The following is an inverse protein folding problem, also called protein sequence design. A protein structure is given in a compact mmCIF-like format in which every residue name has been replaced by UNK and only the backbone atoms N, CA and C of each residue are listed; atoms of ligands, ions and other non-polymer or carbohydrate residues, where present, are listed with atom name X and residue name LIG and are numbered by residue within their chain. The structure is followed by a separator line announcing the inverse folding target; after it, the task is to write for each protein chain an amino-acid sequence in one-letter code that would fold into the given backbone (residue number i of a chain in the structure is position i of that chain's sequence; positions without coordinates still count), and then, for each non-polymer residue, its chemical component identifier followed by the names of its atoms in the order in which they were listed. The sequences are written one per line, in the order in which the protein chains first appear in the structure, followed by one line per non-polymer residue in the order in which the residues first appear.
data_IF_110998680051
#
_entry.id   IF_110998680051
#
_cell.length_a   1.000
_cell.length_b   1.000
_cell.length_c   1.000
_cell.angle_alpha   90.00
_cell.angle_beta   90.00
_cell.angle_gamma   90.00
#
_symmetry.space_group_name_H-M   'P 1'
#
loop_
_entity.id
_entity.type
_entity.pdbx_description
1 polymer ?
#
# COMPACT_ATOMS: atom_id res chain seq x y z
N UNK A 1 18.37 1.81 -3.28
CA UNK A 1 17.71 3.20 -2.81
C UNK A 1 18.18 3.50 -1.09
N UNK A 2 18.13 4.93 -1.25
CA UNK A 2 18.59 5.68 0.22
C UNK A 2 17.27 6.29 1.02
N UNK A 3 16.79 5.97 1.98
CA UNK A 3 15.83 6.48 2.85
C UNK A 3 16.11 8.38 2.80
N UNK A 4 15.08 8.74 2.08
CA UNK A 4 15.35 10.24 2.48
C UNK A 4 14.60 11.13 3.92
N UNK A 5 15.67 11.54 4.02
CA UNK A 5 15.31 12.24 5.50
C UNK A 5 14.04 13.13 5.76
N UNK A 6 13.99 13.83 4.47
CA UNK A 6 13.07 15.23 4.32
C UNK A 6 11.76 14.28 4.04
N UNK A 7 11.46 13.23 4.34
CA UNK A 7 10.18 12.79 3.72
C UNK A 7 9.90 11.72 5.00
N UNK A 8 10.67 11.93 5.96
CA UNK A 8 10.56 10.88 7.25
C UNK A 8 10.46 9.43 7.47
N UNK A 9 11.29 8.98 5.75
CA UNK A 9 10.83 7.65 5.96
C UNK A 9 11.75 6.58 6.76
N UNK A 10 11.71 5.80 7.26
CA UNK A 10 12.19 4.64 8.57
C UNK A 10 11.22 3.36 7.43
N UNK A 11 12.23 2.67 7.72
CA UNK A 11 11.66 0.96 6.64
C UNK A 11 11.97 0.23 7.56
N UNK A 12 10.33 -1.01 7.65
CA UNK A 12 10.14 -1.77 8.62
C UNK A 12 10.60 -2.96 8.12
N UNK A 13 11.55 -3.45 8.94
CA UNK A 13 12.30 -4.59 7.83
C UNK A 13 12.35 -5.86 8.40
N UNK A 14 11.62 -5.92 9.99
CA UNK A 14 11.30 -7.14 10.32
C UNK A 14 10.29 -7.67 9.99
N UNK A 15 10.16 -9.21 9.22
CA UNK A 15 9.20 -9.94 8.53
C UNK A 15 8.08 -10.34 9.45
N UNK A 16 8.61 -11.15 11.00
CA UNK A 16 7.01 -10.90 11.89
C UNK A 16 6.22 -10.07 12.44
N UNK A 17 7.39 -8.67 12.84
CA UNK A 17 6.10 -7.52 12.98
C UNK A 17 5.18 -7.20 11.64
N UNK A 18 6.26 -7.44 10.19
CA UNK A 18 4.92 -7.19 9.14
C UNK A 18 3.97 -8.06 9.10
N UNK A 19 3.99 -8.99 9.66
CA UNK A 19 2.69 -10.06 9.32
C UNK A 19 1.86 -10.02 10.47
N UNK A 20 2.51 -9.49 11.77
CA UNK A 20 1.96 -9.30 13.45
C UNK A 20 0.46 -8.23 12.74
N UNK A 21 1.44 -6.84 12.11
CA UNK A 21 0.79 -5.71 11.83
C UNK A 21 -0.62 -5.88 10.99
N UNK A 22 -0.11 -6.99 9.91
CA UNK A 22 -1.70 -7.03 8.92
C UNK A 22 -2.40 -8.14 9.51
N UNK A 23 -2.41 -8.89 9.92
CA UNK A 23 -2.99 -9.83 11.19
C UNK A 23 -3.95 -8.74 12.07
N UNK A 24 -3.51 -8.38 12.47
CA UNK A 24 -4.22 -7.51 13.45
C UNK A 24 -5.40 -6.28 12.79
N UNK A 25 -5.54 -6.39 11.91
CA UNK A 25 -6.21 -5.37 10.78
C UNK A 25 -7.87 -6.31 10.15
N UNK A 26 -7.88 -7.31 10.62
CA UNK A 26 -9.08 -8.44 10.72
C UNK A 26 -9.76 -7.99 8.95
N UNK A 27 -8.17 -8.28 8.14
CA UNK A 27 -9.28 -8.03 6.95
C UNK A 27 -10.40 -8.82 6.16
N UNK A 28 -11.68 -8.57 5.69
CA UNK A 28 -12.20 -9.55 5.87
C UNK A 28 -12.63 -9.65 3.80
N UNK A 29 -13.34 -10.70 3.42
CA UNK A 29 -13.57 -10.67 2.16
C UNK A 29 -14.17 -9.92 1.53
N UNK A 30 -13.69 -8.94 0.38
CA UNK A 30 -14.58 -7.76 0.01
C UNK A 30 -13.91 -6.37 0.80
N UNK A 31 -13.08 -6.59 1.48
CA UNK A 31 -12.68 -5.11 1.97
C UNK A 31 -11.53 -4.06 1.27
N UNK A 32 -11.21 -3.11 0.83
CA UNK A 32 -10.65 -2.53 0.16
C UNK A 32 -10.12 -2.25 1.85
N UNK A 33 -8.54 -2.01 1.01
CA UNK A 33 -7.42 -1.69 2.20
C UNK A 33 -6.50 -0.31 1.55
N UNK A 34 -6.45 0.71 2.24
CA UNK A 34 -5.51 1.67 2.15
C UNK A 34 -4.53 2.06 2.48
N UNK A 35 -3.88 1.57 2.61
CA UNK A 35 -1.74 2.24 2.83
C UNK A 35 -1.36 3.40 2.46
N UNK A 36 -0.72 4.27 3.48
CA UNK A 36 -0.44 5.19 3.21
C UNK A 36 1.06 5.35 3.61
N UNK A 37 1.89 5.66 2.66
CA UNK A 37 3.16 5.31 2.68
C UNK A 37 3.80 3.99 2.52
N UNK A 38 3.88 3.39 1.50
CA UNK A 38 3.94 1.99 1.41
C UNK A 38 5.29 2.07 1.30
N UNK A 39 6.05 2.68 1.33
CA UNK A 39 7.96 2.84 1.21
C UNK A 39 7.96 1.77 0.05
N UNK A 40 9.07 0.95 0.86
CA UNK A 40 9.50 -0.29 -0.16
C UNK A 40 7.97 -1.33 -0.17
N UNK A 41 7.51 -1.59 0.30
CA UNK A 41 6.01 -2.31 0.31
C UNK A 41 6.23 -3.64 1.20
N UNK A 42 7.04 -3.25 2.13
CA UNK A 42 6.94 -3.99 3.59
C UNK A 42 5.77 -4.57 3.87
N UNK A 43 4.43 -4.12 4.09
CA UNK A 43 3.14 -4.31 4.30
C UNK A 43 2.86 -4.19 3.39
N UNK A 44 2.42 -3.69 2.04
CA UNK A 44 1.85 -3.95 1.02
C UNK A 44 1.92 -5.42 0.50
N UNK A 45 2.70 -6.40 0.53
CA UNK A 45 2.93 -7.59 0.00
C UNK A 45 1.76 -8.07 0.82
N UNK A 46 1.81 -8.21 2.09
CA UNK A 46 1.12 -9.10 3.11
C UNK A 46 -0.64 -8.73 2.90
N UNK A 47 -0.88 -7.14 2.33
CA UNK A 47 -2.32 -6.85 2.68
C UNK A 47 -2.46 -7.17 1.19
N UNK A 48 -1.91 -7.01 -0.36
CA UNK A 48 -1.77 -7.87 -1.68
C UNK A 48 -2.80 -9.32 -1.87
N UNK A 49 -2.04 -10.12 -0.30
CA UNK A 49 -2.15 -11.37 -0.23
C UNK A 49 -3.73 -12.17 0.42
N UNK A 50 -4.23 -10.35 0.72
CA UNK A 50 -5.81 -10.63 1.69
C UNK A 50 -6.91 -9.33 1.44
N UNK A 51 -6.35 -8.62 0.85
CA UNK A 51 -7.48 -7.47 0.33
C UNK A 51 -8.02 -7.94 -0.56
N UNK A 52 -8.94 -7.63 -1.24
CA UNK A 52 -9.96 -7.69 -2.44
C UNK A 52 -9.19 -6.99 -3.19
N UNK A 53 -9.31 -5.52 -2.51
CA UNK A 53 -8.73 -4.18 -3.14
C UNK A 53 -7.76 -3.46 -1.99
N UNK A 54 -6.16 -3.34 -2.61
CA UNK A 54 -5.66 -2.37 -2.24
C UNK A 54 -5.22 -1.23 -3.04
N UNK A 55 -5.36 -0.46 -2.30
CA UNK A 55 -4.84 1.39 -2.72
C UNK A 55 -3.44 1.62 -1.84
N UNK A 56 -2.54 1.55 -2.39
CA UNK A 56 -1.04 1.99 -1.62
C UNK A 56 -0.72 3.81 -2.50
N UNK A 57 -1.02 4.83 -1.52
CA UNK A 57 -0.55 5.98 -1.78
C UNK A 57 0.94 6.48 -1.30
N UNK A 58 1.30 6.51 -2.34
CA UNK A 58 3.68 7.09 -1.90
C UNK A 58 3.46 8.09 -2.78
N UNK A 59 4.31 8.77 -2.00
CA UNK A 59 4.76 10.51 -1.91
C UNK A 59 5.92 10.17 -2.77
N UNK A 60 7.03 9.23 -2.44
CA UNK A 60 8.15 9.23 -3.14
C UNK A 60 7.77 8.42 -4.31
N UNK A 61 8.42 9.66 -5.55
CA UNK A 61 8.51 9.09 -7.33
C UNK A 61 9.07 7.90 -7.11
N UNK A 62 10.71 7.72 -6.68
CA UNK A 62 11.29 6.47 -7.40
C UNK A 62 10.79 5.38 -6.25
N UNK A 63 10.03 4.89 -5.13
CA UNK A 63 9.39 3.89 -4.44
C UNK A 63 7.88 3.69 -5.24
N UNK A 64 7.24 4.87 -5.46
CA UNK A 64 5.93 4.70 -6.37
C UNK A 64 6.19 4.24 -7.67
N UNK A 65 7.16 4.44 -8.58
CA UNK A 65 7.84 3.88 -9.51
C UNK A 65 8.26 2.10 -9.42
N UNK A 66 8.70 2.38 -8.21
CA UNK A 66 9.11 0.75 -8.21
C UNK A 66 8.14 -0.41 -7.45
N UNK A 67 7.09 0.27 -6.73
CA UNK A 67 5.92 -0.09 -6.80
C UNK A 67 4.95 -0.69 -8.35
N UNK A 68 4.56 0.53 -8.71
CA UNK A 68 3.88 0.58 -9.73
C UNK A 68 4.57 -0.64 -10.83
N UNK A 69 5.72 -0.39 -11.17
CA UNK A 69 6.62 -2.10 -11.89
C UNK A 69 6.45 -3.19 -11.12
N UNK A 70 6.70 -3.61 -10.03
CA UNK A 70 6.26 -4.71 -8.97
C UNK A 70 4.87 -5.11 -9.21
N UNK A 71 3.59 -4.68 -8.75
CA UNK A 71 2.35 -5.12 -8.90
C UNK A 71 1.75 -4.68 -10.21
N UNK A 72 2.34 -4.87 -11.45
CA UNK A 72 1.21 -3.89 -12.85
C UNK A 72 0.88 -5.43 -12.98
N UNK A 73 0.99 -6.57 -12.65
CA UNK A 73 0.26 -7.59 -13.30
C UNK A 73 -0.89 -8.42 -11.91
N UNK A 74 -1.13 -7.52 -10.65
CA UNK A 74 -1.64 -7.74 -9.53
C UNK A 74 -3.27 -6.80 -9.62
N UNK A 75 -4.27 -7.32 -10.24
CA UNK A 75 -5.40 -6.69 -10.81
C UNK A 75 -6.40 -5.73 -9.30
N UNK A 76 -5.71 -6.98 -8.55
CA UNK A 76 -6.44 -6.16 -7.11
C UNK A 76 -5.87 -4.99 -6.44
N UNK A 77 -4.66 -4.88 -6.68
CA UNK A 77 -3.68 -3.57 -6.29
C UNK A 77 -3.57 -2.42 -7.28
N UNK A 78 -3.78 -1.16 -6.82
CA UNK A 78 -3.82 0.23 -7.01
C UNK A 78 -2.30 1.15 -6.38
N UNK A 79 -1.52 1.47 -7.03
CA UNK A 79 -0.17 2.71 -6.75
C UNK A 79 -0.80 3.64 -7.40
N UNK A 80 -1.08 4.18 -6.30
CA UNK A 80 -1.10 6.21 -6.72
C UNK A 80 0.17 6.28 -5.98
N UNK A 81 0.29 7.17 -6.92
CA UNK A 81 1.91 8.57 -6.67
C UNK A 81 1.21 9.58 -6.44
N UNK A 82 1.14 10.48 -5.55
CA UNK A 82 0.54 11.41 -4.67
C UNK A 82 1.05 11.76 -3.23
N UNK A 83 0.36 13.14 -2.93
CA UNK A 83 0.58 13.48 -1.60
C UNK A 83 -1.47 12.54 -1.16
N UNK A 84 -1.19 11.76 0.01
CA UNK A 84 -2.78 11.48 0.59
C UNK A 84 -3.38 12.17 1.36
N UNK A 85 -2.92 13.47 1.50
CA UNK A 85 -3.62 14.65 2.28
C UNK A 85 -4.54 15.46 1.13
N UNK A 86 -4.19 15.07 -0.17
CA UNK A 86 -4.58 15.81 -1.62
C UNK A 86 -5.61 14.43 -2.20
N UNK A 87 -5.51 13.39 -1.71
CA UNK A 87 -5.96 12.50 -2.09
C UNK A 87 -7.64 12.33 -1.89
N UNK A 88 -8.73 11.86 -2.92
CA UNK A 88 -9.91 11.22 -2.00
C UNK A 88 -10.37 9.91 -2.76
N UNK A 89 -10.56 9.39 -1.44
CA UNK A 89 -11.67 8.14 -1.46
C UNK A 89 -12.65 8.07 -2.45
N UNK A 90 -12.68 6.74 -3.49
CA UNK A 90 -13.79 6.83 -4.41
C UNK A 90 -14.52 5.64 -3.92
N UNK A 91 -15.22 6.07 -3.67
CA UNK A 91 -16.56 4.81 -3.90
C UNK A 91 -16.97 3.89 -4.50
N UNK A 92 -16.30 2.43 -4.07
CA UNK A 92 -16.70 1.70 -5.12
C UNK A 92 -18.67 1.64 -5.75
N UNK A 93 -18.74 1.53 -6.91
CA UNK A 93 -20.07 1.46 -7.64
C UNK A 93 -20.36 0.14 -7.10
N UNK A 94 -21.48 0.17 -6.25
CA UNK A 94 -21.98 -1.30 -5.91
C UNK A 94 -22.85 -1.97 -6.70
N UNK A 95 -23.09 -2.85 -6.75
CA UNK A 95 -23.21 -4.31 -7.29
C UNK A 95 -24.64 -3.58 -8.22
N UNK A 96 -25.39 -3.05 -9.26
CA UNK A 96 -26.35 -2.85 -9.79
C UNK A 96 -27.19 -3.71 -9.48
#
# INVERSE_FOLDING_TARGET
MRAKRSLGQNFLVDPNLQRKIVDALDIGAGDTVVEIGPGRGALTRHLAERADRLVAIELDDALAADLVARYRDEPGVTIVHGDVLEWEPRPRPGPL
#
